data_IF_104251755579
#
_entry.id   IF_104251755579
#
_cell.length_a   1.000
_cell.length_b   1.000
_cell.length_c   1.000
_cell.angle_alpha   90.00
_cell.angle_beta   90.00
_cell.angle_gamma   90.00
#
_symmetry.space_group_name_H-M   'P 1'
#
loop_
_entity.id
_entity.type
_entity.pdbx_description
1 polymer ?
#
# COMPACT_ATOMS: atom_id res chain seq x y z
N UNK A 1 -15.90 24.60 -6.40
CA UNK A 1 -15.08 23.80 -5.45
C UNK A 1 -15.42 22.63 -4.68
N UNK A 2 -15.24 21.47 -4.54
CA UNK A 2 -15.24 20.43 -3.36
C UNK A 2 -14.56 21.38 -2.67
N UNK A 3 -15.12 21.55 -1.62
CA UNK A 3 -13.89 22.37 0.05
C UNK A 3 -13.50 20.89 0.00
N UNK A 4 -12.20 20.74 0.51
CA UNK A 4 -11.85 19.55 0.94
C UNK A 4 -11.79 19.71 2.41
N UNK A 5 -11.70 18.85 2.90
CA UNK A 5 -11.48 18.94 4.89
C UNK A 5 -10.59 20.39 5.22
N UNK A 6 -10.99 20.68 6.13
CA UNK A 6 -9.66 21.60 6.84
C UNK A 6 -8.32 20.97 6.88
N UNK A 7 -7.11 21.35 6.48
CA UNK A 7 -6.01 20.60 6.31
C UNK A 7 -5.85 21.10 7.68
N UNK A 8 -5.79 20.51 8.74
CA UNK A 8 -5.65 20.95 10.15
C UNK A 8 -4.51 20.33 10.55
N UNK A 9 -3.34 18.98 10.25
CA UNK A 9 -2.09 19.02 10.08
C UNK A 9 -1.40 18.68 9.19
N UNK A 10 0.06 18.72 9.33
CA UNK A 10 1.07 18.62 8.19
C UNK A 10 0.51 16.74 7.57
N UNK A 11 -0.16 15.36 8.22
CA UNK A 11 0.01 14.63 8.06
C UNK A 11 -1.26 14.36 6.86
N UNK A 12 -2.10 14.97 7.15
CA UNK A 12 -3.25 15.73 6.07
C UNK A 12 -2.84 16.07 5.05
N UNK A 13 -1.99 16.71 4.98
CA UNK A 13 -1.82 17.53 3.98
C UNK A 13 -0.57 16.24 2.67
N UNK A 14 0.26 16.09 3.37
CA UNK A 14 0.60 14.76 2.83
C UNK A 14 0.16 13.80 2.04
N UNK A 15 -0.86 13.08 2.90
CA UNK A 15 -2.05 12.78 2.38
C UNK A 15 -2.62 12.82 0.86
N UNK A 16 -3.00 13.75 1.04
CA UNK A 16 -3.71 15.06 -0.23
C UNK A 16 -2.32 14.95 -1.08
N UNK A 17 -1.29 15.28 -0.79
CA UNK A 17 -0.27 15.64 -1.61
C UNK A 17 -0.07 14.09 -2.13
N UNK A 18 -0.09 13.04 -1.81
CA UNK A 18 0.36 11.93 -2.25
C UNK A 18 -0.97 11.03 -2.84
N UNK A 19 -2.32 11.02 -2.73
CA UNK A 19 -3.57 11.29 -3.39
C UNK A 19 -3.10 12.17 -5.01
N UNK A 20 -3.14 13.47 -4.79
CA UNK A 20 -3.41 14.10 -5.76
C UNK A 20 -1.84 13.62 -6.87
N UNK A 21 -0.61 13.16 -6.56
CA UNK A 21 0.52 13.15 -7.22
C UNK A 21 0.51 11.94 -7.72
N UNK A 22 -0.08 10.67 -7.12
CA UNK A 22 -0.54 8.88 -7.80
C UNK A 22 -1.68 9.67 -8.81
N UNK A 23 -2.59 10.17 -8.67
CA UNK A 23 -3.28 9.91 -9.59
C UNK A 23 -2.98 10.64 -11.05
N UNK A 24 -2.54 12.10 -10.84
CA UNK A 24 -1.87 12.45 -11.97
C UNK A 24 -0.63 12.04 -12.56
N UNK A 25 0.09 11.23 -11.88
CA UNK A 25 1.51 10.61 -12.41
C UNK A 25 0.54 8.96 -13.26
N UNK A 26 -0.73 8.52 -12.51
CA UNK A 26 -1.29 7.28 -13.59
C UNK A 26 -1.62 8.14 -15.11
N UNK A 27 -2.22 9.23 -15.52
CA UNK A 27 -2.73 9.86 -15.85
C UNK A 27 -1.17 10.39 -16.98
N UNK A 28 -0.32 10.54 -16.50
CA UNK A 28 0.74 10.81 -17.62
C UNK A 28 2.02 10.28 -18.21
N UNK A 29 1.50 8.81 -17.51
CA UNK A 29 2.45 7.59 -17.81
C UNK A 29 1.02 7.13 -18.62
N UNK A 30 -0.01 6.82 -18.78
CA UNK A 30 -0.89 6.40 -19.37
C UNK A 30 -0.98 7.41 -20.96
N UNK A 31 -0.78 8.84 -20.61
CA UNK A 31 -0.91 9.59 -21.93
C UNK A 31 0.61 9.14 -22.28
N UNK A 32 1.43 9.27 -21.94
CA UNK A 32 3.07 8.79 -22.59
C UNK A 32 2.96 7.45 -23.30
N UNK A 33 2.72 6.61 -22.82
CA UNK A 33 2.18 5.44 -23.38
C UNK A 33 1.18 5.30 -24.49
N UNK A 34 0.58 5.71 -24.73
CA UNK A 34 -1.00 5.87 -25.49
C UNK A 34 -0.32 7.10 -26.81
N UNK A 35 0.92 8.08 -26.73
CA UNK A 35 1.63 8.87 -27.77
C UNK A 35 2.70 7.67 -28.04
N UNK A 36 3.62 6.75 -27.54
CA UNK A 36 4.32 5.96 -27.74
C UNK A 36 4.08 5.10 -29.33
N UNK A 37 2.41 4.46 -28.51
CA UNK A 37 1.50 4.15 -29.22
C UNK A 37 0.90 4.66 -30.56
N UNK A 38 1.21 5.77 -30.82
CA UNK A 38 0.23 6.69 -31.90
C UNK A 38 -1.38 6.50 -31.67
N UNK A 39 -1.67 6.40 -30.55
CA UNK A 39 -2.99 5.87 -30.09
C UNK A 39 -3.54 7.41 -28.62
N UNK A 40 -3.08 8.31 -28.51
CA UNK A 40 -2.95 9.92 -28.03
C UNK A 40 -4.57 10.20 -27.88
N UNK A 41 -4.85 10.54 -29.72
CA UNK A 41 -5.97 10.92 -29.48
C UNK A 41 -7.35 10.45 -29.46
N UNK A 42 -7.32 8.99 -29.31
CA UNK A 42 -8.37 7.56 -29.11
C UNK A 42 -8.24 7.96 -27.15
N UNK A 43 -7.22 8.27 -27.11
CA UNK A 43 -6.48 7.65 -25.12
C UNK A 43 -7.59 9.59 -24.77
N UNK A 44 -7.59 10.42 -25.76
CA UNK A 44 -7.71 11.63 -24.95
C UNK A 44 -9.57 12.08 -24.59
N UNK A 45 -9.40 11.09 -25.71
CA UNK A 45 -11.34 11.21 -26.06
C UNK A 45 -12.12 10.06 -25.19
N UNK A 46 -11.11 9.14 -24.23
CA UNK A 46 -12.07 8.39 -23.38
C UNK A 46 -11.93 9.09 -22.37
N UNK A 47 -11.01 10.31 -21.49
CA UNK A 47 -11.41 11.36 -20.85
C UNK A 47 -12.01 12.61 -20.90
N UNK A 48 -13.08 12.57 -20.47
CA UNK A 48 -14.37 13.76 -20.26
C UNK A 48 -15.00 13.88 -19.41
N UNK A 49 -15.69 14.92 -18.98
CA UNK A 49 -16.64 14.87 -17.52
C UNK A 49 -15.77 15.55 -16.42
N UNK A 50 -16.42 14.35 -15.38
CA UNK A 50 -15.66 14.74 -14.46
C UNK A 50 -14.41 14.29 -13.91
N UNK A 51 -13.97 13.19 -14.72
CA UNK A 51 -12.24 12.92 -14.02
C UNK A 51 -11.36 13.83 -14.97
N UNK A 52 -11.73 14.63 -16.02
CA UNK A 52 -10.98 15.99 -16.69
C UNK A 52 -11.10 17.20 -15.31
N UNK A 53 -12.10 17.43 -15.00
CA UNK A 53 -12.24 18.16 -14.19
C UNK A 53 -11.62 18.15 -12.46
N UNK A 54 -11.85 16.51 -11.96
CA UNK A 54 -11.13 16.20 -10.79
C UNK A 54 -9.48 16.35 -11.17
N UNK A 55 -8.75 15.96 -12.10
CA UNK A 55 -7.55 16.09 -12.63
C UNK A 55 -6.77 17.43 -12.79
N UNK A 56 -7.53 18.23 -13.02
CA UNK A 56 -7.64 19.76 -13.33
C UNK A 56 -7.46 20.59 -11.97
N UNK A 57 -8.44 20.15 -11.30
CA UNK A 57 -8.40 20.36 -9.41
C UNK A 57 -6.85 20.31 -9.00
N UNK A 58 -6.62 18.73 -8.92
CA UNK A 58 -5.32 18.46 -8.61
C UNK A 58 -4.49 19.00 -9.52
N UNK A 59 -4.34 18.84 -10.18
CA UNK A 59 -3.05 19.80 -10.77
C UNK A 59 -2.99 21.51 -10.69
N UNK A 60 -4.17 21.89 -10.09
CA UNK A 60 -4.01 22.87 -9.46
C UNK A 60 -3.76 23.01 -8.19
N UNK A 61 -3.76 22.44 -7.54
CA UNK A 61 -3.89 22.71 -5.90
C UNK A 61 -2.42 22.35 -5.84
N UNK A 62 -1.74 21.31 -6.61
CA UNK A 62 -0.24 21.17 -6.73
C UNK A 62 -0.08 22.15 -6.99
N UNK A 63 0.22 22.84 -8.23
CA UNK A 63 0.84 24.16 -7.85
C UNK A 63 1.21 25.15 -7.52
N UNK A 64 0.21 25.36 -6.38
CA UNK A 64 0.23 25.84 -5.37
C UNK A 64 0.77 25.42 -4.24
N UNK A 65 0.41 24.53 -3.25
CA UNK A 65 0.99 23.31 -2.70
C UNK A 65 2.22 22.94 -2.75
N UNK A 66 2.97 22.11 -3.79
CA UNK A 66 3.66 21.47 -4.13
C UNK A 66 4.35 21.76 -5.44
N UNK A 67 4.83 22.92 -5.85
CA UNK A 67 4.98 23.32 -7.28
C UNK A 67 6.15 22.55 -7.67
N UNK A 68 7.31 21.96 -7.22
CA UNK A 68 8.66 21.46 -7.61
C UNK A 68 7.82 20.13 -7.76
N UNK A 69 7.04 19.29 -7.36
CA UNK A 69 6.46 18.16 -7.97
C UNK A 69 5.80 18.42 -8.86
N UNK A 70 5.02 19.52 -9.73
CA UNK A 70 4.82 19.33 -11.09
C UNK A 70 5.34 19.62 -12.16
N UNK A 71 6.80 20.39 -11.65
CA UNK A 71 8.52 20.48 -12.55
C UNK A 71 8.37 19.01 -12.73
N UNK A 72 8.09 17.78 -12.17
CA UNK A 72 9.16 16.80 -12.11
C UNK A 72 8.68 15.82 -12.49
N UNK A 73 6.86 15.87 -12.16
CA UNK A 73 5.84 14.88 -12.48
C UNK A 73 6.13 14.40 -14.17
N UNK A 74 5.99 14.95 -15.16
CA UNK A 74 6.04 15.22 -16.26
C UNK A 74 7.27 13.92 -16.65
N UNK A 75 8.55 14.10 -16.14
CA UNK A 75 9.53 13.64 -16.60
C UNK A 75 9.75 12.31 -15.79
N UNK A 76 9.48 11.94 -14.20
CA UNK A 76 9.45 10.64 -14.05
C UNK A 76 8.60 10.04 -14.84
N UNK A 77 7.18 10.48 -14.83
CA UNK A 77 6.17 9.67 -15.94
C UNK A 77 6.69 9.59 -17.16
N UNK A 78 7.91 9.76 -17.83
CA UNK A 78 8.53 9.41 -18.93
C UNK A 78 9.69 8.46 -18.69
N UNK A 79 10.27 8.45 -17.79
CA UNK A 79 11.59 7.69 -17.25
C UNK A 79 10.70 6.23 -17.52
N UNK A 80 9.05 6.05 -16.35
CA UNK A 80 8.34 4.91 -16.74
C UNK A 80 8.04 4.61 -17.77
N UNK A 81 7.63 5.13 -18.86
CA UNK A 81 7.21 4.92 -20.42
C UNK A 81 8.54 3.95 -21.01
N UNK A 82 9.62 4.87 -20.78
CA UNK A 82 11.07 4.06 -21.35
C UNK A 82 11.21 2.37 -20.61
N UNK A 83 11.16 2.35 -19.25
CA UNK A 83 11.42 1.22 -18.82
C UNK A 83 10.26 0.33 -19.16
N UNK A 84 9.25 0.23 -19.29
CA UNK A 84 7.69 -0.28 -19.83
C UNK A 84 8.04 -0.59 -20.80
N UNK A 85 8.13 0.05 -22.57
CA UNK A 85 8.04 -0.54 -23.45
C UNK A 85 8.50 -1.62 -24.07
N UNK A 86 10.00 -1.79 -23.38
CA UNK A 86 10.65 -3.26 -23.36
C UNK A 86 9.69 -4.57 -22.84
N UNK A 87 9.05 -4.09 -22.15
CA UNK A 87 7.97 -5.14 -21.65
C UNK A 87 7.04 -5.41 -21.66
N UNK A 88 6.04 -4.61 -22.50
CA UNK A 88 4.79 -4.45 -22.81
C UNK A 88 4.79 -5.12 -24.79
N UNK A 89 3.43 -5.70 -24.84
CA UNK A 89 3.58 -6.45 -26.03
C UNK A 89 3.36 -4.98 -27.27
N UNK A 90 3.40 -5.63 -28.14
CA UNK A 90 3.81 -4.68 -29.85
C UNK A 90 2.12 -4.73 -30.34
N UNK A 91 2.14 -3.37 -30.69
CA UNK A 91 0.93 -2.96 -31.46
C UNK A 91 -0.38 -2.75 -30.40
N UNK A 92 -0.26 -2.24 -29.59
CA UNK A 92 -1.04 -1.96 -28.27
C UNK A 92 -2.31 -1.03 -29.20
N UNK A 93 -3.70 -1.44 -29.10
CA UNK A 93 -4.52 -1.01 -30.01
C UNK A 93 -5.69 0.34 -28.90
N UNK A 94 -5.63 0.14 -27.62
CA UNK A 94 -5.78 1.38 -26.04
C UNK A 94 -4.50 1.02 -25.16
N UNK A 95 -5.31 1.77 -24.55
CA UNK A 95 -4.42 2.49 -22.78
C UNK A 95 -5.42 3.10 -22.23
N UNK A 96 -5.54 2.38 -21.14
CA UNK A 96 -7.18 2.99 -20.26
C UNK A 96 -5.95 2.80 -18.84
N UNK A 97 -7.06 4.22 -18.09
CA UNK A 97 -6.82 4.57 -16.68
C UNK A 97 -7.84 4.13 -15.79
N UNK A 98 -7.73 2.85 -15.01
CA UNK A 98 -8.91 2.23 -14.20
C UNK A 98 -8.61 2.69 -12.44
N UNK A 99 -7.63 3.46 -12.17
CA UNK A 99 -7.38 3.31 -10.86
C UNK A 99 -8.87 4.09 -10.00
N UNK A 100 -8.28 4.16 -8.59
CA UNK A 100 -9.75 4.23 -8.35
C UNK A 100 -11.03 5.26 -8.49
N UNK A 101 -10.37 6.13 -9.29
CA UNK A 101 -11.43 7.60 -9.49
C UNK A 101 -12.37 7.08 -10.78
N UNK A 102 -12.32 5.81 -11.28
CA UNK A 102 -12.67 5.36 -12.85
C UNK A 102 -13.86 4.66 -12.51
N UNK A 103 -13.95 4.10 -11.20
CA UNK A 103 -15.40 3.35 -11.14
C UNK A 103 -15.53 1.97 -11.13
N UNK A 104 -14.98 0.99 -10.29
CA UNK A 104 -15.68 -0.35 -10.04
C UNK A 104 -15.09 -0.83 -11.42
N UNK A 105 -13.63 -1.31 -11.39
CA UNK A 105 -13.83 -3.15 -11.66
C UNK A 105 -14.35 -4.09 -11.57
N UNK A 106 -15.53 -4.36 -11.99
CA UNK A 106 -16.57 -5.64 -11.72
C UNK A 106 -15.94 -6.77 -12.04
N UNK A 107 -14.55 -6.95 -12.47
CA UNK A 107 -13.49 -7.99 -12.20
C UNK A 107 -12.67 -7.78 -11.36
N UNK A 108 -12.46 -8.62 -9.83
CA UNK A 108 -11.30 -8.70 -8.90
C UNK A 108 -10.16 -9.19 -9.46
N UNK A 109 -10.07 -9.51 -11.00
CA UNK A 109 -8.47 -10.08 -11.42
C UNK A 109 -7.86 -8.57 -11.17
N UNK A 110 -8.20 -7.08 -11.51
CA UNK A 110 -7.60 -6.27 -11.85
C UNK A 110 -7.75 -4.92 -10.86
N UNK A 111 -7.97 -5.68 -9.53
CA UNK A 111 -8.09 -4.78 -8.71
C UNK A 111 -6.46 -3.96 -7.91
N UNK A 112 -5.77 -4.12 -8.54
CA UNK A 112 -4.15 -3.97 -8.22
C UNK A 112 -3.72 -2.84 -9.33
N UNK A 113 -4.61 -3.02 -10.54
CA UNK A 113 -3.84 -2.20 -12.07
C UNK A 113 -4.37 -0.90 -11.78
N UNK A 114 -3.49 0.07 -12.37
CA UNK A 114 -4.11 1.88 -12.33
C UNK A 114 -3.90 1.92 -13.93
N UNK A 115 -2.93 0.87 -14.44
CA UNK A 115 -3.24 1.21 -16.24
C UNK A 115 -3.88 -0.30 -17.13
N UNK A 116 -4.55 -0.10 -17.88
CA UNK A 116 -5.13 -1.40 -18.81
C UNK A 116 -4.38 -1.18 -20.05
N UNK A 117 -3.38 -1.65 -20.82
CA UNK A 117 -2.84 -2.02 -21.74
C UNK A 117 -3.61 -3.21 -22.68
N UNK A 118 -4.12 -3.06 -24.02
CA UNK A 118 -4.75 -3.59 -24.48
C UNK A 118 -4.61 -4.27 -26.26
N UNK A 119 -4.15 -5.03 -27.02
CA UNK A 119 -3.59 -5.64 -27.82
C UNK A 119 -4.76 -6.58 -28.18
N UNK A 120 -4.62 -7.34 -29.47
CA UNK A 120 -5.34 -8.40 -30.21
C UNK A 120 -5.27 -9.58 -29.46
N UNK A 121 -3.82 -9.85 -28.60
CA UNK A 121 -3.87 -10.68 -28.06
C UNK A 121 -4.08 -10.81 -26.58
N UNK A 122 -4.62 -9.58 -25.76
CA UNK A 122 -5.42 -9.61 -24.54
C UNK A 122 -4.95 -8.35 -23.93
N UNK A 123 -5.86 -8.42 -22.79
CA UNK A 123 -5.32 -7.45 -21.83
C UNK A 123 -3.83 -7.39 -20.45
N UNK A 124 -2.97 -6.18 -20.67
CA UNK A 124 -2.22 -6.18 -19.83
C UNK A 124 -1.85 -5.68 -18.71
N UNK A 125 -2.55 -5.94 -17.27
CA UNK A 125 -2.65 -5.05 -16.48
C UNK A 125 -1.34 -4.18 -16.11
N UNK A 126 -1.28 -2.79 -15.43
CA UNK A 126 -0.19 -2.28 -15.18
C UNK A 126 -0.75 -1.14 -13.66
N UNK A 127 0.14 -1.98 -12.67
CA UNK A 127 0.69 -1.29 -10.90
C UNK A 127 1.26 -0.46 -11.30
N UNK A 128 1.12 0.99 -10.65
CA UNK A 128 2.36 2.05 -10.72
C UNK A 128 2.41 2.36 -9.18
N UNK A 129 3.60 2.70 -9.02
CA UNK A 129 4.01 3.21 -7.50
C UNK A 129 4.59 4.84 -7.95
N UNK A 130 4.84 5.62 -7.15
CA UNK A 130 5.69 6.75 -7.04
C UNK A 130 6.05 7.64 -5.63
N UNK A 131 7.53 6.36 -5.45
CA UNK A 131 8.23 6.61 -4.06
C UNK A 131 9.55 7.12 -3.86
N UNK A 132 9.31 7.65 -2.79
CA UNK A 132 10.86 8.28 -2.35
C UNK A 132 11.87 6.68 -2.39
N UNK A 133 13.54 7.00 -2.94
CA UNK A 133 14.05 6.09 -2.40
C UNK A 133 14.51 5.83 -1.35
N UNK A 134 14.85 4.34 -1.42
CA UNK A 134 14.89 3.45 0.12
C UNK A 134 13.96 3.60 1.00
N UNK A 135 12.72 3.75 0.46
CA UNK A 135 11.30 3.90 1.14
C UNK A 135 10.97 2.74 0.93
N UNK A 136 10.15 1.66 2.01
CA UNK A 136 9.12 0.77 2.01
C UNK A 136 8.29 0.99 1.19
N UNK A 137 7.70 0.58 -0.46
CA UNK A 137 6.54 0.51 -1.30
C UNK A 137 5.27 -0.02 -0.47
N UNK A 138 4.41 0.41 0.12
CA UNK A 138 3.40 -0.49 0.85
C UNK A 138 2.17 -0.87 -0.61
N UNK A 139 2.43 -2.31 -1.07
CA UNK A 139 1.83 -3.57 -1.53
C UNK A 139 0.22 -3.74 -1.62
N UNK A 140 0.14 -3.76 -0.22
CA UNK A 140 -0.79 -4.56 0.58
C UNK A 140 -1.11 -4.14 1.68
N UNK A 141 -2.77 -4.15 1.83
CA UNK A 141 -3.71 -3.75 3.39
C UNK A 141 -4.75 -4.59 3.16
N UNK A 142 -4.60 -5.25 4.86
CA UNK A 142 -5.92 -5.90 4.97
C UNK A 142 -6.20 -6.19 6.81
N UNK A 143 -7.63 -5.75 6.60
CA UNK A 143 -7.50 -6.34 8.41
C UNK A 143 -7.11 -7.45 9.11
N UNK A 144 -6.64 -7.44 10.19
CA UNK A 144 -5.86 -8.68 10.83
C UNK A 144 -7.15 -9.71 10.73
N UNK A 145 -8.07 -9.38 10.96
CA UNK A 145 -9.12 -10.38 11.19
C UNK A 145 -9.51 -11.13 9.80
N UNK A 146 -8.91 -11.28 8.59
CA UNK A 146 -9.16 -11.84 7.50
C UNK A 146 -7.95 -12.24 6.89
N UNK A 147 -6.83 -11.86 7.11
CA UNK A 147 -5.41 -11.42 6.49
C UNK A 147 -5.20 -13.33 6.38
N UNK A 148 -4.88 -14.27 7.00
CA UNK A 148 -4.63 -15.56 7.38
C UNK A 148 -5.83 -15.76 6.14
N UNK A 149 -6.97 -16.66 6.12
CA UNK A 149 -8.09 -16.96 5.58
C UNK A 149 -7.73 -16.07 4.24
N UNK A 150 -7.39 -14.32 4.26
CA UNK A 150 -7.66 -14.33 2.18
C UNK A 150 -6.64 -14.80 1.76
N UNK A 151 -5.27 -14.96 2.01
CA UNK A 151 -3.83 -14.87 1.58
C UNK A 151 -2.99 -16.16 1.50
N UNK A 152 -3.42 -16.63 2.66
CA UNK A 152 -2.84 -18.46 3.06
C UNK A 152 -4.15 -19.33 2.58
N UNK A 153 -5.07 -19.28 2.34
CA UNK A 153 -6.63 -19.93 1.56
C UNK A 153 -6.38 -21.58 1.56
N UNK A 154 -5.02 -21.58 0.78
CA UNK A 154 -4.46 -23.24 0.31
C UNK A 154 -4.35 -23.56 1.69
N UNK A 155 -3.78 -23.55 2.44
CA UNK A 155 -3.30 -24.31 3.67
C UNK A 155 -4.87 -24.74 4.33
N UNK A 156 -4.37 -25.63 4.57
CA UNK A 156 -5.44 -26.63 5.39
C UNK A 156 -5.55 -26.02 6.57
N UNK A 157 -4.96 -25.54 7.68
CA UNK A 157 -4.80 -25.24 8.91
C UNK A 157 -5.51 -23.38 9.03
N UNK A 158 -5.61 -22.85 8.02
CA UNK A 158 -5.71 -21.41 7.59
C UNK A 158 -6.90 -20.73 8.39
N UNK A 159 -7.93 -21.63 8.33
CA UNK A 159 -8.98 -20.88 9.46
C UNK A 159 -8.74 -21.09 10.78
N UNK A 160 -7.84 -22.09 11.31
CA UNK A 160 -7.90 -22.06 12.70
C UNK A 160 -6.75 -20.99 13.05
N UNK A 161 -6.19 -20.72 12.13
CA UNK A 161 -4.89 -19.68 12.75
C UNK A 161 -5.73 -18.35 12.70
N UNK A 162 -6.14 -17.96 11.80
CA UNK A 162 -7.13 -16.93 11.53
C UNK A 162 -8.28 -16.83 12.64
N UNK A 163 -8.95 -17.92 13.75
CA UNK A 163 -9.75 -17.74 14.89
C UNK A 163 -8.83 -17.66 15.90
N UNK A 164 -7.66 -18.09 16.05
CA UNK A 164 -6.99 -17.84 17.06
C UNK A 164 -6.21 -16.38 17.15
N UNK A 165 -6.43 -15.96 15.92
CA UNK A 165 -5.72 -14.43 15.57
C UNK A 165 -6.81 -13.64 16.20
N UNK A 166 -8.27 -14.05 15.61
CA UNK A 166 -9.12 -13.24 15.64
C UNK A 166 -9.39 -13.02 17.46
N UNK A 167 -9.67 -14.02 18.10
CA UNK A 167 -9.89 -13.98 19.73
C UNK A 167 -8.64 -13.30 20.25
N UNK A 168 -7.21 -13.70 19.86
CA UNK A 168 -6.19 -12.93 20.18
C UNK A 168 -6.07 -11.19 20.34
N UNK A 169 -6.64 -10.86 19.07
CA UNK A 169 -6.81 -9.63 18.77
C UNK A 169 -7.71 -9.05 19.83
N UNK A 170 -9.25 -9.35 20.16
CA UNK A 170 -9.82 -9.15 21.04
C UNK A 170 -9.91 -8.99 22.23
N UNK A 171 -9.14 -10.18 22.61
CA UNK A 171 -8.45 -10.35 23.96
C UNK A 171 -7.56 -9.07 24.20
N UNK A 172 -6.23 -8.94 23.57
CA UNK A 172 -5.33 -7.71 23.59
C UNK A 172 -5.71 -6.40 23.44
N UNK A 173 -6.94 -5.86 22.62
CA UNK A 173 -7.37 -5.08 22.89
C UNK A 173 -8.60 -4.35 24.01
N UNK A 174 -8.89 -5.38 24.87
CA UNK A 174 -9.76 -5.33 25.61
C UNK A 174 -8.83 -4.91 26.72
N UNK A 175 -7.13 -5.60 26.65
CA UNK A 175 -6.83 -5.52 28.11
C UNK A 175 -6.00 -4.33 27.80
N UNK A 176 -5.55 -3.80 26.52
CA UNK A 176 -5.22 -2.84 26.24
C UNK A 176 -6.09 -1.19 26.65
N UNK A 177 -7.47 -1.61 26.26
CA UNK A 177 -8.52 -0.44 26.37
C UNK A 177 -8.17 -0.63 28.25
N UNK A 178 -8.92 -1.70 28.53
CA UNK A 178 -8.60 -1.42 30.30
C UNK A 178 -7.23 -0.76 30.89
N UNK A 179 -6.25 -1.21 30.18
CA UNK A 179 -4.90 -0.61 30.91
C UNK A 179 -4.74 1.03 30.80
N UNK A 180 -5.35 1.73 29.60
CA UNK A 180 -5.42 2.79 29.08
C UNK A 180 -6.21 3.95 30.30
N UNK A 181 -7.30 2.99 30.02
CA UNK A 181 -8.35 3.87 30.91
C UNK A 181 -7.78 4.10 32.30
N UNK A 182 -7.34 2.60 32.87
CA UNK A 182 -7.19 2.48 34.24
C UNK A 182 -5.50 3.84 34.68
N UNK A 183 -4.79 3.82 33.91
CA UNK A 183 -3.73 4.83 33.88
C UNK A 183 -4.21 6.36 33.15
N UNK A 184 -5.22 6.99 32.75
CA UNK A 184 -5.78 7.99 32.65
C UNK A 184 -6.55 8.42 33.97
N UNK A 185 -6.61 7.32 34.58
CA UNK A 185 -7.87 7.66 35.96
C UNK A 185 -9.63 7.54 35.33
N UNK A 186 -9.43 6.77 34.42
CA UNK A 186 -10.89 6.72 33.73
C UNK A 186 -11.59 5.53 33.59
N UNK A 187 -12.63 5.21 33.78
CA UNK A 187 -13.59 4.16 33.56
C UNK A 187 -14.03 3.41 32.44
N UNK A 188 -13.70 2.05 32.25
CA UNK A 188 -13.94 1.39 30.92
C UNK A 188 -15.60 0.91 31.20
N UNK A 189 -16.18 0.91 30.25
CA UNK A 189 -17.56 0.72 29.85
C UNK A 189 -17.34 -0.42 28.47
N UNK A 190 -16.26 -1.04 28.12
CA UNK A 190 -16.29 -1.86 27.21
C UNK A 190 -15.82 -1.49 25.85
N UNK A 191 -15.81 -0.03 25.76
CA UNK A 191 -15.42 0.62 24.60
C UNK A 191 -15.01 2.09 25.08
N UNK A 192 -14.17 2.83 24.16
CA UNK A 192 -13.41 3.74 24.25
C UNK A 192 -14.53 4.86 24.08
N UNK A 193 -14.78 6.09 24.27
CA UNK A 193 -16.08 6.93 23.70
C UNK A 193 -15.36 8.63 24.65
N UNK A 194 -16.57 9.35 24.18
CA UNK A 194 -15.98 10.85 24.36
C UNK A 194 -15.39 11.07 25.77
N UNK A 195 -15.37 10.65 26.30
CA UNK A 195 -14.85 10.70 28.08
C UNK A 195 -13.10 10.92 27.41
N UNK A 196 -13.05 9.88 26.76
CA UNK A 196 -11.11 9.57 26.71
C UNK A 196 -10.88 11.11 26.01
N UNK A 197 -11.30 11.51 24.82
CA UNK A 197 -11.29 13.18 24.09
C UNK A 197 -11.02 13.96 25.07
N UNK A 198 -12.46 13.88 25.76
CA UNK A 198 -13.14 15.17 27.01
C UNK A 198 -11.64 15.39 28.00
N UNK A 199 -11.28 14.58 28.62
CA UNK A 199 -10.19 14.06 29.18
C UNK A 199 -8.62 15.01 28.51
N UNK A 200 -9.01 15.04 27.38
CA UNK A 200 -7.77 15.56 26.81
C UNK A 200 -6.81 14.75 26.14
N UNK A 201 -7.19 13.29 25.92
CA UNK A 201 -6.25 12.39 25.72
C UNK A 201 -6.19 12.46 23.93
N UNK A 202 -5.81 12.43 22.99
CA UNK A 202 -5.73 11.80 21.60
C UNK A 202 -6.02 10.41 21.33
N UNK A 203 -6.66 10.11 20.33
CA UNK A 203 -6.59 8.78 19.40
C UNK A 203 -5.96 8.37 18.89
N UNK A 204 -5.14 8.74 18.33
CA UNK A 204 -3.58 9.18 17.14
C UNK A 204 -2.57 8.54 18.42
N UNK A 205 -2.44 7.41 18.09
CA UNK A 205 -0.82 6.62 18.76
C UNK A 205 0.08 7.27 19.13
N UNK A 206 0.57 8.43 18.04
CA UNK A 206 2.11 9.17 17.76
C UNK A 206 1.40 10.53 18.30
N UNK A 207 0.42 10.98 19.01
CA UNK A 207 -0.09 11.87 19.93
C UNK A 207 -0.15 11.53 21.30
N UNK A 208 -0.07 10.23 21.46
CA UNK A 208 0.07 10.13 23.21
C UNK A 208 0.95 10.36 23.97
N UNK A 209 1.00 10.26 25.17
CA UNK A 209 2.02 11.01 26.00
C UNK A 209 3.05 9.17 26.06
N UNK A 210 3.81 9.12 26.44
CA UNK A 210 5.15 8.31 25.83
C UNK A 210 4.69 6.70 26.46
N UNK A 211 4.41 7.07 28.07
CA UNK A 211 3.81 6.09 28.97
C UNK A 211 2.59 5.00 28.25
N UNK A 212 1.94 5.77 27.78
CA UNK A 212 0.62 5.33 27.02
C UNK A 212 0.71 4.70 25.55
N UNK A 213 1.85 5.19 25.03
CA UNK A 213 2.33 5.10 23.60
C UNK A 213 2.53 3.67 23.61
N UNK A 214 3.32 3.20 24.82
CA UNK A 214 4.12 1.98 25.06
C UNK A 214 3.31 0.82 25.05
N UNK A 215 1.83 1.11 26.04
CA UNK A 215 0.69 -0.18 25.95
C UNK A 215 0.33 -0.44 24.37
N UNK A 216 -0.04 0.82 23.49
CA UNK A 216 -0.55 0.49 22.29
C UNK A 216 0.75 0.05 21.23
N UNK A 217 1.66 0.14 21.38
CA UNK A 217 2.73 -0.08 20.49
C UNK A 217 2.92 -1.40 21.22
N UNK A 218 2.83 -2.30 22.24
CA UNK A 218 3.34 -3.53 22.53
C UNK A 218 1.96 -4.35 22.30
N UNK A 219 1.00 -3.56 22.40
CA UNK A 219 -0.38 -4.57 21.51
C UNK A 219 -0.21 -4.97 20.38
N UNK A 220 0.24 -4.25 19.59
CA UNK A 220 0.63 -4.10 18.22
C UNK A 220 1.82 -5.43 17.98
N UNK A 221 2.55 -5.23 18.85
CA UNK A 221 3.59 -5.97 18.78
C UNK A 221 3.35 -7.29 18.97
N UNK A 222 2.42 -7.80 20.16
CA UNK A 222 1.91 -9.01 20.62
C UNK A 222 0.92 -9.55 19.18
N UNK A 223 0.25 -8.77 18.41
CA UNK A 223 -0.40 -9.31 17.29
C UNK A 223 0.70 -9.47 16.27
N UNK A 224 1.64 -8.92 16.03
CA UNK A 224 2.29 -9.14 15.14
C UNK A 224 3.25 -10.50 15.40
N UNK A 225 3.30 -10.71 16.42
CA UNK A 225 3.85 -12.25 16.92
C UNK A 225 3.13 -13.40 16.40
N UNK A 226 1.86 -13.01 16.79
CA UNK A 226 0.85 -14.32 16.28
C UNK A 226 1.10 -14.70 15.10
N UNK A 227 1.11 -13.58 14.05
CA UNK A 227 1.30 -13.59 12.36
C UNK A 227 2.43 -14.37 12.19
N UNK A 228 3.43 -13.55 12.81
CA UNK A 228 4.82 -14.10 12.73
C UNK A 228 4.87 -15.46 12.69
N UNK A 229 4.53 -16.37 13.89
CA UNK A 229 4.31 -17.26 14.56
C UNK A 229 3.19 -18.35 12.96
N UNK A 230 2.00 -17.99 13.01
CA UNK A 230 1.50 -18.76 12.12
C UNK A 230 2.24 -18.71 10.48
N UNK A 231 2.83 -17.76 10.15
CA UNK A 231 3.36 -17.42 9.04
C UNK A 231 4.91 -18.49 8.86
N UNK A 232 5.18 -18.68 10.25
CA UNK A 232 6.41 -19.90 10.15
C UNK A 232 5.91 -21.19 10.25
N UNK A 233 5.12 -21.11 10.53
CA UNK A 233 4.42 -22.89 10.57
C UNK A 233 4.08 -23.00 9.61
N UNK A 234 3.30 -22.02 8.27
CA UNK A 234 3.11 -22.31 6.98
C UNK A 234 4.35 -22.32 6.20
N UNK A 235 5.11 -21.84 6.33
CA UNK A 235 6.75 -22.27 5.46
C UNK A 235 7.67 -23.40 5.85
N UNK A 236 6.65 -23.64 6.86
CA UNK A 236 7.73 -25.27 7.55
C UNK A 236 6.86 -26.13 7.01
N UNK A 237 5.25 -25.83 7.04
CA UNK A 237 4.74 -27.27 6.41
C UNK A 237 4.29 -27.47 4.71
N UNK A 238 4.70 -26.29 4.23
CA UNK A 238 5.16 -26.11 2.51
C UNK A 238 5.59 -24.64 2.51
N UNK A 239 6.64 -24.91 1.91
CA UNK A 239 7.65 -23.88 1.51
C UNK A 239 7.02 -23.51 -0.10
N UNK A 240 6.67 -24.10 -1.18
CA UNK A 240 6.55 -23.86 -2.42
C UNK A 240 5.29 -23.10 -2.36
N UNK A 241 3.96 -23.92 -1.51
CA UNK A 241 2.74 -23.14 -1.28
C UNK A 241 2.71 -21.35 -0.49
N UNK A 242 3.74 -21.77 0.36
CA UNK A 242 3.68 -20.32 1.12
C UNK A 242 4.56 -19.34 -0.25
N UNK A 243 6.01 -19.58 -0.58
CA UNK A 243 6.19 -18.59 -1.47
C UNK A 243 5.08 -18.17 -2.44
N UNK A 244 4.64 -19.23 -2.93
CA UNK A 244 3.11 -18.73 -3.43
C UNK A 244 1.85 -17.45 -3.26
N UNK A 245 1.76 -17.89 -1.78
CA UNK A 245 0.97 -17.06 -0.94
C UNK A 245 1.61 -16.38 -0.56
N UNK A 246 2.97 -15.56 -0.97
CA UNK A 246 3.88 -14.21 -0.89
C UNK A 246 3.25 -13.82 -2.05
N UNK A 247 3.35 -13.79 -2.73
CA UNK A 247 3.17 -12.83 -4.18
C UNK A 247 1.87 -12.22 -3.97
N UNK A 248 1.21 -12.36 -3.82
CA UNK A 248 0.23 -11.35 -3.65
C UNK A 248 0.06 -10.27 -2.74
N UNK A 249 1.27 -10.77 -1.79
CA UNK A 249 1.62 -9.84 -0.61
C UNK A 249 2.84 -8.37 -0.73
N UNK A 250 3.22 -8.94 -1.93
CA UNK A 250 4.15 -8.00 -2.53
C UNK A 250 3.79 -7.28 -3.76
N UNK A 251 2.51 -7.69 -4.27
CA UNK A 251 1.82 -6.71 -5.06
C UNK A 251 1.42 -7.56 -6.24
N UNK A 252 1.98 -9.30 -6.48
CA UNK A 252 1.84 -9.34 -7.45
C UNK A 252 0.72 -10.48 -7.31
N UNK A 253 -0.74 -10.12 -6.96
CA UNK A 253 -1.72 -10.98 -6.94
C UNK A 253 -2.77 -11.42 -8.25
N UNK A 254 -2.40 -10.92 -8.94
CA UNK A 254 -2.37 -11.12 -10.57
C UNK A 254 -0.67 -11.87 -11.69
N UNK A 255 -0.85 -12.97 -12.01
CA UNK A 255 0.15 -13.24 -12.79
C UNK A 255 1.01 -12.71 -13.64
N UNK A 256 -0.12 -11.65 -14.61
CA UNK A 256 -0.17 -10.94 -15.75
C UNK A 256 0.15 -9.30 -15.30
N UNK A 257 0.21 -9.05 -13.90
CA UNK A 257 0.39 -7.72 -13.53
C UNK A 257 2.04 -7.73 -13.61
N UNK A 258 2.03 -6.66 -14.41
CA UNK A 258 3.07 -5.64 -14.78
C UNK A 258 3.34 -4.61 -13.60
N UNK A 259 4.07 -4.31 -12.16
CA UNK A 259 4.23 -4.09 -11.44
C UNK A 259 5.69 -2.87 -11.76
N UNK A 260 5.39 -1.35 -12.03
CA UNK A 260 6.13 -0.01 -12.14
C UNK A 260 6.33 0.75 -10.90
N UNK A 261 7.67 0.52 -10.75
CA UNK A 261 7.52 1.54 -9.50
C UNK A 261 8.85 2.99 -9.52
N UNK A 262 8.52 3.99 -9.68
CA UNK A 262 9.39 5.28 -10.01
C UNK A 262 9.91 5.83 -8.38
N UNK A 263 11.01 5.91 -8.61
CA UNK A 263 11.76 6.31 -7.03
C UNK A 263 12.29 7.48 -7.53
N UNK A 264 11.71 8.55 -6.64
CA UNK A 264 12.36 9.92 -6.40
C UNK A 264 13.04 10.22 -5.25
N UNK A 265 14.40 11.06 -5.70
CA UNK A 265 14.70 11.49 -4.11
C UNK A 265 15.18 13.11 -4.27
N UNK A 266 15.85 13.82 -3.28
CA UNK A 266 16.19 14.65 -2.61
C UNK A 266 17.31 15.06 -2.61
N UNK A 267 18.07 15.79 -3.77
CA UNK A 267 19.34 16.23 -4.12
C UNK A 267 19.41 17.89 -4.06
N UNK A 268 20.51 18.15 -3.20
CA UNK A 268 20.97 19.31 -2.63
C UNK A 268 19.35 20.58 -2.09
N UNK A 269 18.45 20.17 -2.17
CA UNK A 269 17.12 20.72 -1.40
C UNK A 269 16.08 20.92 -2.15
N UNK A 270 16.49 20.52 -3.67
CA UNK A 270 15.21 20.18 -4.39
C UNK A 270 14.80 18.50 -4.80
N UNK A 271 13.43 18.67 -4.43
CA UNK A 271 12.82 17.32 -4.10
C UNK A 271 11.98 16.95 -5.24
N UNK A 272 11.87 15.54 -5.37
CA UNK A 272 11.06 14.73 -6.57
C UNK A 272 12.52 14.78 -7.97
N UNK A 273 13.82 14.82 -7.58
CA UNK A 273 14.57 14.46 -8.81
C UNK A 273 14.71 12.51 -8.85
N UNK A 274 14.39 12.32 -10.14
CA UNK A 274 14.80 11.37 -10.68
C UNK A 274 15.61 10.27 -9.89
N UNK A 275 15.39 8.93 -9.42
CA UNK A 275 16.30 8.11 -8.66
C UNK A 275 16.13 6.55 -9.51
N UNK A 276 15.35 5.90 -9.91
CA UNK A 276 15.23 5.25 -10.89
C UNK A 276 13.93 4.60 -11.10
N UNK A 277 13.69 3.71 -11.85
CA UNK A 277 12.46 3.14 -12.25
C UNK A 277 12.64 1.23 -12.48
N UNK A 278 11.87 1.19 -11.49
CA UNK A 278 11.76 -0.77 -11.47
C UNK A 278 10.64 -1.32 -11.99
N UNK A 279 10.70 -2.44 -13.01
CA UNK A 279 9.50 -3.00 -13.73
C UNK A 279 9.58 -4.34 -13.14
N UNK A 280 8.51 -5.01 -12.83
CA UNK A 280 9.00 -6.22 -12.05
C UNK A 280 7.37 -7.25 -12.54
N UNK A 281 7.80 -8.37 -13.69
CA UNK A 281 6.67 -9.19 -13.52
C UNK A 281 7.09 -10.26 -12.74
N UNK A 282 5.86 -11.24 -12.38
CA UNK A 282 5.92 -12.43 -11.95
C UNK A 282 6.88 -13.60 -12.34
N UNK A 283 7.17 -13.25 -13.62
CA UNK A 283 7.67 -14.05 -14.15
C UNK A 283 9.37 -13.85 -13.99
N UNK A 284 9.57 -12.81 -13.82
CA UNK A 284 10.81 -11.90 -13.60
C UNK A 284 11.77 -12.65 -12.27
N UNK A 285 10.26 -13.15 -11.53
CA UNK A 285 10.76 -13.82 -9.66
C UNK A 285 11.35 -15.40 -9.59
N UNK A 286 12.79 -14.99 -9.14
CA UNK A 286 12.81 -16.66 -8.59
C UNK A 286 12.65 -17.29 -7.36
N UNK A 287 11.83 -18.13 -7.33
CA UNK A 287 11.45 -18.82 -5.93
C UNK A 287 12.60 -19.81 -5.34
N UNK A 288 13.90 -20.16 -6.10
CA UNK A 288 14.68 -21.29 -6.10
C UNK A 288 15.69 -21.35 -5.21
N UNK A 289 15.72 -19.89 -4.69
CA UNK A 289 16.37 -19.21 -3.43
C UNK A 289 15.88 -19.57 -1.96
N UNK A 290 14.21 -19.86 -2.12
CA UNK A 290 13.22 -20.06 -1.43
C UNK A 290 12.50 -18.47 -0.60
N UNK A 291 11.47 -18.47 0.64
CA UNK A 291 11.43 -16.93 0.76
C UNK A 291 12.00 -17.89 2.14
N UNK A 292 12.72 -16.48 2.79
CA UNK A 292 13.35 -16.82 4.41
C UNK A 292 12.27 -15.81 5.16
N UNK A 293 11.87 -16.24 5.99
CA UNK A 293 11.30 -15.31 7.45
C UNK A 293 12.18 -14.73 8.69
N UNK A 294 12.88 -13.59 8.44
CA UNK A 294 13.45 -13.09 9.58
C UNK A 294 13.76 -13.13 10.79
N UNK A 295 14.27 -13.07 11.63
CA UNK A 295 13.92 -12.99 13.04
C UNK A 295 13.05 -11.49 13.42
N UNK A 296 11.97 -11.97 13.83
CA UNK A 296 10.94 -11.05 14.91
C UNK A 296 12.15 -9.91 15.75
N UNK A 297 12.26 -8.68 16.07
CA UNK A 297 12.85 -8.34 16.82
C UNK A 297 12.16 -7.87 17.79
N UNK A 298 12.37 -7.68 19.11
CA UNK A 298 11.49 -6.94 20.13
C UNK A 298 11.18 -5.75 20.00
N UNK A 299 9.88 -5.23 20.29
CA UNK A 299 9.47 -4.37 20.85
C UNK A 299 8.69 -3.76 18.93
N UNK A 300 9.07 -4.21 18.45
CA UNK A 300 9.24 -3.92 16.66
C UNK A 300 7.46 -4.64 16.18
N UNK A 301 6.93 -4.07 16.10
CA UNK A 301 5.01 -4.12 15.24
C UNK A 301 5.77 -4.48 13.97
N UNK A 302 6.76 -5.17 13.54
CA UNK A 302 6.99 -5.92 12.05
C UNK A 302 7.86 -6.66 11.97
N UNK A 303 8.03 -7.83 11.22
CA UNK A 303 9.02 -8.47 10.57
C UNK A 303 9.12 -8.54 9.18
N UNK A 304 10.50 -8.97 8.64
CA UNK A 304 10.65 -8.79 7.01
C UNK A 304 11.19 -10.55 6.77
N UNK A 305 10.62 -10.84 5.70
CA UNK A 305 10.70 -11.96 4.69
C UNK A 305 11.95 -11.45 3.83
N UNK A 306 12.78 -12.06 3.10
CA UNK A 306 13.67 -11.88 1.78
C UNK A 306 12.59 -12.82 0.89
N UNK A 307 12.62 -12.40 -0.01
CA UNK A 307 11.88 -13.03 -1.32
C UNK A 307 12.73 -12.53 -2.95
N UNK A 308 13.70 -13.58 -2.68
CA UNK A 308 14.03 -13.30 -3.93
C UNK A 308 15.36 -12.07 -3.91
N UNK A 309 14.99 -11.14 -4.91
CA UNK A 309 15.51 -9.54 -4.94
C UNK A 309 14.91 -8.48 -4.04
N UNK A 310 13.88 -8.69 -3.25
CA UNK A 310 13.01 -8.05 -2.62
C UNK A 310 12.80 -8.76 -0.89
N UNK A 311 13.05 -7.47 0.04
CA UNK A 311 12.73 -7.39 1.30
C UNK A 311 11.14 -7.07 1.17
N UNK A 312 10.52 -8.24 1.71
CA UNK A 312 8.87 -7.86 2.14
C UNK A 312 8.75 -7.68 3.53
N UNK A 313 8.43 -6.55 4.04
CA UNK A 313 7.91 -6.18 5.60
C UNK A 313 6.21 -6.53 5.61
N UNK A 314 6.27 -6.87 6.84
CA UNK A 314 4.82 -7.14 7.07
C UNK A 314 4.27 -7.32 8.50
N UNK A 315 3.70 -5.14 8.66
CA UNK A 315 3.47 -4.69 9.89
C UNK A 315 1.74 -4.55 10.13
N UNK A 316 2.19 -4.64 11.61
CA UNK A 316 0.62 -4.33 12.48
C UNK A 316 0.53 -3.05 12.32
N UNK A 317 -0.49 -2.47 12.03
CA UNK A 317 -0.86 -0.71 12.18
C UNK A 317 -2.29 -1.09 12.35
N UNK A 318 -2.67 0.54 13.29
CA UNK A 318 -4.11 0.97 13.03
C UNK A 318 -4.90 1.39 12.38
N UNK A 319 -6.23 1.01 12.07
CA UNK A 319 -6.70 1.66 10.91
C UNK A 319 -6.30 3.07 10.47
N UNK A 320 -7.30 4.15 11.80
CA UNK A 320 -7.12 5.49 11.88
C UNK A 320 -6.68 5.91 13.13
N UNK A 321 -7.45 5.17 14.12
CA UNK A 321 -7.30 5.95 15.50
C UNK A 321 -6.98 4.25 16.37
N UNK A 322 -6.10 4.12 17.44
CA UNK A 322 -5.99 2.57 18.45
C UNK A 322 -7.35 2.75 18.75
N UNK A 323 -8.73 3.41 18.93
CA UNK A 323 -9.54 3.44 19.69
C UNK A 323 -10.55 2.44 19.01
N UNK A 324 -10.39 1.53 18.15
CA UNK A 324 -10.79 0.43 17.44
C UNK A 324 -10.56 -0.95 17.68
N UNK A 325 -11.14 -1.65 17.96
CA UNK A 325 -10.67 -3.04 17.73
C UNK A 325 -10.34 -3.92 16.13
N UNK A 326 -10.15 -2.87 15.21
CA UNK A 326 -9.54 -2.83 14.13
C UNK A 326 -8.16 -2.32 13.34
N UNK A 327 -7.30 -3.51 13.80
CA UNK A 327 -5.92 -3.27 13.70
C UNK A 327 -5.74 -3.90 12.04
N UNK A 328 -4.78 -3.24 11.21
CA UNK A 328 -4.37 -3.28 9.70
C UNK A 328 -2.83 -4.05 9.56
N UNK A 329 -2.99 -5.33 8.89
CA UNK A 329 -1.60 -5.82 8.23
C UNK A 329 -1.33 -4.95 6.79
N UNK A 330 -0.25 -4.68 7.44
CA UNK A 330 0.30 -3.85 5.96
C UNK A 330 1.45 -4.33 5.58
N UNK A 331 1.66 -4.43 4.33
CA UNK A 331 2.79 -5.43 3.31
C UNK A 331 3.13 -4.23 2.60
N UNK A 332 4.49 -4.05 2.47
CA UNK A 332 5.29 -3.16 1.78
C UNK A 332 6.33 -4.04 1.47
N UNK A 333 7.40 -3.73 0.11
CA UNK A 333 8.51 -4.22 -0.19
C UNK A 333 9.48 -2.88 -0.40
N UNK A 334 10.79 -3.76 -0.20
CA UNK A 334 12.04 -2.95 -0.72
C UNK A 334 12.78 -3.78 -0.96
N UNK A 335 13.35 -2.82 -2.38
CA UNK A 335 14.23 -4.27 -2.70
C UNK A 335 15.92 -4.29 -2.22
N UNK A 336 16.40 -5.09 -2.58
CA UNK A 336 17.98 -5.48 -1.84
C UNK A 336 18.86 -5.52 -2.71
N UNK A 337 19.27 -3.96 -3.56
CA UNK A 337 20.45 -3.56 -4.32
C UNK A 337 22.04 -4.24 -3.77
#
# INVERSE_FOLDING_TARGET
MREYQPIDTVAQKEALINEFKGNLFEYLVAQNLARHFKIEGDFIRSFGGDIRTQLTEYDHWLRVHEPSLIKHLPTLAGLVVEELIPKLPTNISRVLVIGKSAGGSHNKSWDEADILVENAEGIFPISLKLCKSHAFVNTKSAGIKSFISQYFSEFSKNKYYQDLINDGVDRRFKQMALELHDRASLEFFGRFDHRWTEAGYSELPGQLPSELNKIVVQTYHDCVLDIYNCLSEFMREDSKLFAKSILPLIGIGNPDIIQATCFHREVGGEKYQASGVHVVKSSDLSFEGGVEILPLKSDISSFELHVDKLRLQIRIKPMNKFTSAAFKVNCSIKELT
#
